data_IF_228014822200
#
_entry.id   IF_228014822200
#
_cell.length_a   1.000
_cell.length_b   1.000
_cell.length_c   1.000
_cell.angle_alpha   90.00
_cell.angle_beta   90.00
_cell.angle_gamma   90.00
#
_symmetry.space_group_name_H-M   'P 1'
#
loop_
_entity.id
_entity.type
_entity.pdbx_description
1 polymer ?
#
# COMPACT_ATOMS: atom_id res chain seq x y z
N UNK A 1 -16.19 -36.54 2.09
CA UNK A 1 -16.14 -35.66 1.45
C UNK A 1 -16.40 -34.34 1.55
N UNK A 2 -15.41 -33.51 2.47
CA UNK A 2 -16.28 -32.04 2.95
C UNK A 2 -16.41 -31.23 1.56
N UNK A 3 -16.71 -30.43 1.59
CA UNK A 3 -17.11 -29.54 0.35
C UNK A 3 -16.05 -28.11 0.77
N UNK A 4 -15.95 -27.22 -0.11
CA UNK A 4 -14.95 -25.85 0.00
C UNK A 4 -16.38 -24.81 0.46
N UNK A 5 -17.59 -25.22 0.94
CA UNK A 5 -18.43 -24.52 1.32
C UNK A 5 -18.08 -24.29 2.93
N UNK A 6 -17.99 -25.43 3.54
CA UNK A 6 -18.13 -26.07 4.80
C UNK A 6 -16.62 -24.99 5.92
N UNK A 7 -15.50 -25.30 5.07
CA UNK A 7 -13.74 -24.09 5.25
C UNK A 7 -14.71 -22.98 6.10
N UNK A 8 -15.08 -22.29 5.37
CA UNK A 8 -15.50 -20.86 5.43
C UNK A 8 -16.92 -20.16 6.48
N UNK A 9 -17.68 -21.46 6.88
CA UNK A 9 -18.35 -20.99 8.32
C UNK A 9 -18.38 -21.24 9.58
N UNK A 10 -17.08 -21.30 10.02
CA UNK A 10 -16.56 -21.14 11.31
C UNK A 10 -16.14 -20.19 12.11
N UNK A 11 -15.60 -19.05 11.34
CA UNK A 11 -15.61 -17.99 11.84
C UNK A 11 -16.54 -17.02 12.35
N UNK A 12 -16.79 -16.96 13.59
CA UNK A 12 -17.68 -16.47 14.52
C UNK A 12 -16.89 -16.21 15.87
N UNK A 13 -16.91 -15.02 16.46
CA UNK A 13 -16.62 -14.67 17.77
C UNK A 13 -15.25 -14.29 18.49
N UNK A 14 -15.07 -12.72 18.87
CA UNK A 14 -14.19 -12.11 19.46
C UNK A 14 -13.29 -12.16 20.59
N UNK A 15 -11.60 -11.77 19.72
CA UNK A 15 -10.93 -11.60 21.10
C UNK A 15 -10.44 -10.09 21.05
N UNK A 16 -9.98 -9.67 21.93
CA UNK A 16 -10.94 -7.94 22.14
C UNK A 16 -9.16 -7.42 21.96
N UNK A 17 -8.01 -7.98 22.27
CA UNK A 17 -6.47 -7.71 22.50
C UNK A 17 -5.94 -8.13 21.39
N UNK A 18 -6.12 -8.39 20.12
CA UNK A 18 -5.16 -8.85 19.28
C UNK A 18 -5.28 -7.89 18.02
N UNK A 19 -4.30 -7.23 17.88
CA UNK A 19 -3.87 -6.46 16.46
C UNK A 19 -5.21 -6.87 15.36
N UNK A 20 -5.97 -6.26 15.01
CA UNK A 20 -7.03 -6.84 13.64
C UNK A 20 -6.46 -7.27 12.83
N UNK A 21 -7.31 -8.30 12.38
CA UNK A 21 -7.20 -9.10 11.63
C UNK A 21 -6.52 -9.12 9.92
N UNK A 22 -6.00 -7.79 10.17
CA UNK A 22 -4.96 -7.14 8.61
C UNK A 22 -4.42 -7.78 8.45
N UNK A 23 -3.32 -8.89 8.75
CA UNK A 23 -2.28 -9.07 8.16
C UNK A 23 -2.41 -10.48 7.43
N UNK A 24 -3.40 -10.49 7.60
CA UNK A 24 -3.93 -12.37 6.92
C UNK A 24 -3.35 -12.52 5.57
N UNK A 25 -3.32 -11.95 4.38
CA UNK A 25 -3.35 -12.50 3.03
C UNK A 25 -2.20 -11.83 2.38
N UNK A 26 -1.06 -12.16 3.21
CA UNK A 26 0.47 -11.99 2.63
C UNK A 26 1.04 -13.91 2.69
N UNK A 27 0.09 -14.34 4.04
CA UNK A 27 0.46 -15.96 4.51
C UNK A 27 0.10 -17.16 3.11
N UNK A 28 -0.73 -16.90 2.15
CA UNK A 28 -1.28 -17.55 1.06
C UNK A 28 0.36 -18.25 0.11
N UNK A 29 1.01 -17.34 0.04
CA UNK A 29 2.33 -16.87 -0.75
C UNK A 29 3.37 -18.11 -0.56
N UNK A 30 3.63 -18.31 0.86
CA UNK A 30 4.49 -19.05 1.43
C UNK A 30 4.29 -20.73 1.18
N UNK A 31 3.38 -20.71 0.84
CA UNK A 31 2.64 -22.56 0.47
C UNK A 31 3.06 -22.54 -0.81
N UNK A 32 3.21 -21.37 -2.39
CA UNK A 32 3.76 -21.29 -3.55
C UNK A 32 5.17 -21.60 -3.96
N UNK A 33 6.22 -20.75 -2.91
CA UNK A 33 7.73 -20.67 -2.49
C UNK A 33 8.85 -22.09 -2.04
N UNK A 34 7.55 -22.43 -0.68
CA UNK A 34 8.16 -23.53 -0.10
C UNK A 34 8.27 -24.73 -0.79
N UNK A 35 7.46 -25.19 -1.96
CA UNK A 35 7.15 -26.32 -2.60
C UNK A 35 7.70 -26.17 -3.98
N UNK A 36 8.50 -25.63 -4.26
CA UNK A 36 9.88 -25.86 -5.53
C UNK A 36 11.29 -26.16 -5.11
N UNK A 37 11.68 -25.69 -3.99
CA UNK A 37 12.52 -26.18 -3.31
C UNK A 37 12.74 -27.66 -2.95
N UNK A 38 12.54 -28.20 -2.58
CA UNK A 38 12.56 -30.00 -2.35
C UNK A 38 11.10 -30.97 -2.99
N UNK A 39 11.52 -31.54 -3.76
CA UNK A 39 10.83 -32.96 -4.47
C UNK A 39 10.73 -33.57 -3.24
N UNK A 40 9.45 -33.58 -2.02
CA UNK A 40 9.07 -34.15 -1.03
C UNK A 40 7.70 -34.08 -0.92
N UNK A 41 6.69 -35.00 -0.80
CA UNK A 41 5.13 -34.85 -0.44
C UNK A 41 4.62 -33.63 -0.36
N UNK A 42 3.66 -32.87 -0.86
CA UNK A 42 2.53 -31.61 -0.26
C UNK A 42 1.58 -31.95 0.79
N UNK A 43 2.65 -31.62 1.70
CA UNK A 43 1.87 -31.03 3.39
C UNK A 43 2.03 -29.26 3.48
N UNK A 44 0.65 -29.33 3.02
CA UNK A 44 -0.11 -27.81 3.59
C UNK A 44 0.82 -27.23 4.93
N UNK A 45 1.09 -25.98 5.20
CA UNK A 45 1.21 -25.16 6.33
C UNK A 45 0.22 -25.65 7.40
N UNK A 46 0.25 -26.30 8.62
CA UNK A 46 -0.88 -26.27 9.64
C UNK A 46 -0.71 -25.39 10.42
N UNK A 47 -2.23 -24.98 10.66
CA UNK A 47 -2.97 -23.62 11.48
C UNK A 47 -1.61 -23.41 12.39
N UNK A 48 -0.96 -23.88 13.32
CA UNK A 48 0.13 -23.85 14.14
C UNK A 48 1.32 -22.92 13.49
N UNK A 49 2.02 -23.24 12.52
CA UNK A 49 3.03 -23.00 11.61
C UNK A 49 2.22 -21.47 10.65
N UNK A 50 1.18 -21.43 10.29
CA UNK A 50 0.57 -19.79 10.15
C UNK A 50 0.26 -19.33 11.36
N UNK A 51 0.19 -19.39 12.88
CA UNK A 51 0.39 -18.48 13.63
C UNK A 51 1.73 -18.16 13.91
N UNK A 52 2.54 -19.11 13.65
CA UNK A 52 3.78 -18.82 13.84
C UNK A 52 4.30 -17.82 13.23
N UNK A 53 3.96 -17.92 12.01
CA UNK A 53 4.44 -16.91 10.92
C UNK A 53 4.45 -15.44 11.03
N UNK A 54 2.57 -15.96 11.48
CA UNK A 54 2.20 -14.77 11.72
C UNK A 54 2.62 -13.83 13.12
N UNK A 55 2.45 -14.36 13.95
CA UNK A 55 3.51 -13.91 15.21
C UNK A 55 5.25 -13.36 14.94
N UNK A 56 5.94 -13.95 14.28
CA UNK A 56 7.00 -13.48 13.74
C UNK A 56 6.96 -12.25 12.84
N UNK A 57 5.90 -12.12 11.77
CA UNK A 57 5.55 -10.80 11.36
C UNK A 57 5.03 -9.68 12.23
N UNK A 58 4.84 -10.28 13.31
CA UNK A 58 4.39 -9.04 14.57
C UNK A 58 5.89 -8.50 14.94
N UNK A 59 6.59 -9.46 15.25
CA UNK A 59 7.81 -8.85 15.84
C UNK A 59 8.60 -8.41 15.21
N UNK A 60 8.76 -8.95 14.13
CA UNK A 60 9.68 -8.51 13.04
C UNK A 60 9.05 -6.58 12.29
N UNK A 61 7.90 -6.44 12.22
CA UNK A 61 7.20 -5.03 11.97
C UNK A 61 7.63 -4.25 13.38
N UNK A 62 7.61 -4.90 14.63
CA UNK A 62 8.06 -4.35 15.88
C UNK A 62 9.83 -3.93 15.76
N UNK A 63 10.38 -4.90 15.42
CA UNK A 63 11.76 -4.81 15.79
C UNK A 63 11.96 -3.66 14.36
N UNK A 64 11.80 -3.77 13.22
CA UNK A 64 12.07 -2.51 12.05
C UNK A 64 11.57 -1.18 12.52
N UNK A 65 10.46 -1.43 13.09
CA UNK A 65 9.85 0.45 13.67
C UNK A 65 11.08 0.92 14.83
N UNK A 66 11.60 -0.14 15.74
CA UNK A 66 12.62 0.15 16.45
C UNK A 66 13.74 0.85 15.68
N UNK A 67 14.37 -0.18 14.96
CA UNK A 67 15.71 0.01 14.20
C UNK A 67 15.25 1.47 13.60
N UNK A 68 14.33 1.94 13.17
CA UNK A 68 14.05 2.69 12.16
C UNK A 68 13.94 4.21 13.78
N UNK A 69 13.19 3.97 14.88
CA UNK A 69 13.60 5.06 15.05
C UNK A 69 14.91 5.40 15.84
N UNK A 70 15.38 4.02 16.39
CA UNK A 70 17.52 4.19 16.48
C UNK A 70 18.21 5.14 15.10
N UNK A 71 17.92 4.57 14.36
CA UNK A 71 18.51 5.25 12.90
C UNK A 71 18.25 6.96 12.64
N UNK A 72 19.01 7.63 12.51
CA UNK A 72 19.56 8.79 12.81
C UNK A 72 19.07 9.38 11.46
N UNK A 73 19.36 8.58 10.11
CA UNK A 73 19.37 8.56 8.86
C UNK A 73 17.28 8.43 8.37
N UNK A 74 16.76 7.66 9.08
CA UNK A 74 15.45 7.53 8.90
C UNK A 74 14.79 8.74 8.47
N UNK A 75 14.14 8.77 7.24
CA UNK A 75 13.01 9.57 6.61
C UNK A 75 12.03 9.83 7.58
N UNK A 76 11.58 11.29 7.44
CA UNK A 76 10.75 12.11 8.54
C UNK A 76 9.66 10.65 8.71
N UNK A 77 9.12 10.70 7.43
CA UNK A 77 7.76 10.12 7.98
C UNK A 77 7.74 8.69 7.55
N UNK A 78 9.12 8.08 7.91
CA UNK A 78 9.07 6.45 8.49
C UNK A 78 9.52 6.52 9.99
N UNK A 79 9.74 7.85 10.30
CA UNK A 79 10.14 8.04 11.37
C UNK A 79 8.85 7.93 12.32
N UNK A 80 8.04 8.77 11.45
CA UNK A 80 6.67 9.14 12.42
C UNK A 80 5.71 7.69 12.28
N UNK A 81 5.50 6.89 10.84
CA UNK A 81 5.15 5.70 10.89
C UNK A 81 5.19 4.51 12.31
N UNK A 82 6.94 5.00 12.53
CA UNK A 82 7.35 3.81 13.35
C UNK A 82 6.65 4.20 15.05
N UNK A 83 7.27 6.07 15.07
CA UNK A 83 6.26 6.35 16.29
C UNK A 83 5.33 6.04 16.89
N UNK A 84 4.22 6.34 15.99
CA UNK A 84 3.06 6.27 15.98
C UNK A 84 2.59 4.75 15.96
N UNK A 85 3.03 3.78 15.57
CA UNK A 85 3.22 2.22 15.61
C UNK A 85 3.56 1.73 16.98
N UNK A 86 4.44 2.07 17.61
CA UNK A 86 5.21 1.61 18.89
C UNK A 86 4.66 2.31 20.07
N UNK A 87 3.85 3.33 19.44
CA UNK A 87 3.24 4.57 20.69
C UNK A 87 4.57 4.87 21.81
N UNK A 88 5.90 5.47 20.86
CA UNK A 88 7.09 5.76 21.60
C UNK A 88 7.18 7.36 21.25
N UNK A 89 7.46 7.67 21.44
CA UNK A 89 7.84 9.71 20.84
C UNK A 89 7.05 9.59 19.85
N UNK A 90 5.93 9.74 20.33
CA UNK A 90 4.07 10.05 19.62
C UNK A 90 4.37 11.58 19.27
N UNK A 91 4.92 12.52 20.10
CA UNK A 91 4.70 13.86 20.51
C UNK A 91 5.64 14.16 18.97
N UNK A 92 6.60 13.63 18.76
CA UNK A 92 8.18 13.93 17.84
C UNK A 92 7.73 13.35 16.64
N UNK A 93 7.09 12.00 16.32
CA UNK A 93 6.41 11.75 15.30
C UNK A 93 5.16 12.45 14.67
N UNK A 94 4.56 13.19 15.56
CA UNK A 94 3.59 14.19 14.83
C UNK A 94 3.96 15.13 14.54
N UNK A 95 5.49 15.85 15.25
CA UNK A 95 6.18 16.73 15.17
C UNK A 95 6.79 16.96 13.35
N UNK A 96 7.16 15.57 13.09
CA UNK A 96 7.85 15.18 11.95
C UNK A 96 6.88 15.20 10.52
N UNK A 97 5.64 15.03 10.88
CA UNK A 97 4.57 15.15 10.17
C UNK A 97 4.10 16.53 10.28
N UNK A 98 4.22 17.19 10.63
CA UNK A 98 4.11 18.92 10.42
C UNK A 98 5.28 19.28 10.00
N UNK A 99 6.46 19.30 10.14
CA UNK A 99 7.50 19.55 9.43
C UNK A 99 7.48 18.84 8.13
N UNK A 100 7.38 17.91 7.81
CA UNK A 100 7.17 17.18 6.46
C UNK A 100 6.04 18.13 5.50
N UNK A 101 4.91 18.11 6.25
CA UNK A 101 3.97 18.93 5.65
C UNK A 101 4.31 20.54 5.32
N UNK A 102 5.00 21.25 6.21
CA UNK A 102 5.69 22.78 5.89
C UNK A 102 6.91 22.59 4.77
N UNK A 103 7.43 21.55 4.76
CA UNK A 103 8.45 21.54 3.81
C UNK A 103 7.53 21.26 2.63
N UNK A 104 6.57 20.63 2.04
CA UNK A 104 5.65 20.74 1.09
C UNK A 104 4.92 21.77 0.51
N UNK A 105 4.65 22.99 1.79
CA UNK A 105 4.03 24.10 1.10
C UNK A 105 5.53 25.27 0.90
N UNK A 106 6.48 24.66 0.87
CA UNK A 106 7.52 25.82 0.81
C UNK A 106 7.99 25.32 -0.58
N UNK A 107 7.17 24.70 -1.47
CA UNK A 107 7.12 24.63 -2.66
C UNK A 107 8.22 23.76 -3.27
N UNK A 108 8.70 23.62 -4.69
CA UNK A 108 9.65 23.36 -5.25
C UNK A 108 10.10 24.04 -6.70
N UNK A 109 11.33 24.67 -6.98
CA UNK A 109 11.48 25.28 -7.77
C UNK A 109 11.77 24.34 -9.12
N UNK A 110 12.40 23.14 -9.23
CA UNK A 110 12.69 22.69 -10.13
C UNK A 110 11.52 21.85 -10.68
N UNK A 111 10.25 21.53 -10.20
CA UNK A 111 8.69 21.70 -10.55
C UNK A 111 8.07 22.44 -10.66
N UNK A 112 8.36 23.61 -10.86
CA UNK A 112 7.62 24.89 -10.94
C UNK A 112 6.61 24.65 -9.72
N UNK A 113 6.28 24.50 -8.57
CA UNK A 113 5.96 24.49 -7.61
C UNK A 113 6.11 25.39 -6.79
N UNK A 114 5.26 26.94 -6.38
CA UNK A 114 5.63 28.16 -5.91
C UNK A 114 5.48 28.03 -4.61
N UNK A 115 5.83 28.69 -3.27
CA UNK A 115 5.46 28.49 -2.04
C UNK A 115 3.82 28.86 -1.83
N UNK A 116 3.82 28.24 -0.78
CA UNK A 116 2.56 28.93 -0.26
C UNK A 116 2.09 28.75 1.40
N UNK A 117 1.20 29.88 1.65
CA UNK A 117 0.85 29.32 3.35
C UNK A 117 -0.59 28.12 3.44
N UNK A 118 -1.02 28.16 2.35
CA UNK A 118 -2.35 26.73 1.99
C UNK A 118 -1.85 25.89 1.04
N UNK A 119 -2.72 24.76 1.22
CA UNK A 119 -2.12 23.64 0.44
C UNK A 119 -3.29 23.58 -0.40
N UNK A 120 -2.23 23.43 -1.70
CA UNK A 120 -3.30 23.82 -3.12
C UNK A 120 -2.77 22.58 -3.79
N UNK A 121 -4.00 22.05 -4.64
CA UNK A 121 -3.74 20.71 -6.00
C UNK A 121 -2.45 20.56 -6.16
N UNK A 122 -1.69 21.35 -6.53
CA UNK A 122 -0.43 21.61 -6.99
C UNK A 122 0.58 20.82 -6.38
N UNK A 123 0.37 21.59 -5.11
CA UNK A 123 1.55 21.14 -3.70
C UNK A 123 1.06 19.85 -3.56
N UNK A 124 0.21 19.52 -3.10
CA UNK A 124 -0.51 18.19 -2.85
C UNK A 124 0.17 17.37 -4.08
N UNK A 125 -0.17 17.45 -5.31
CA UNK A 125 0.51 16.37 -6.23
C UNK A 125 2.23 16.42 -5.97
N UNK A 126 3.19 17.34 -5.39
CA UNK A 126 4.24 17.39 -5.21
C UNK A 126 5.15 16.23 -4.06
N UNK A 127 3.81 16.05 -3.54
CA UNK A 127 4.38 14.42 -2.38
C UNK A 127 3.99 13.49 -3.13
N UNK A 128 3.30 13.06 -4.13
CA UNK A 128 3.34 12.15 -4.72
C UNK A 128 4.08 10.95 -4.64
N UNK A 129 4.98 11.16 -4.34
CA UNK A 129 6.36 9.92 -4.27
C UNK A 129 5.76 9.44 -2.82
N UNK A 130 5.70 9.75 -1.57
CA UNK A 130 4.97 9.44 -0.74
C UNK A 130 3.46 9.54 -0.14
N UNK A 131 2.86 9.77 -1.20
CA UNK A 131 1.46 10.00 -0.65
C UNK A 131 1.23 8.75 -0.04
N UNK A 132 1.57 7.21 -0.33
CA UNK A 132 1.13 6.28 -0.20
C UNK A 132 1.20 6.14 1.69
N UNK A 133 2.54 6.81 2.29
CA UNK A 133 2.72 6.85 3.55
C UNK A 133 2.11 7.50 4.40
N UNK A 134 1.73 8.74 3.74
CA UNK A 134 0.62 9.89 3.93
C UNK A 134 -0.63 9.09 4.70
N UNK A 135 -1.17 8.38 3.52
CA UNK A 135 -2.37 7.47 3.58
C UNK A 135 -2.23 6.86 4.54
N UNK A 136 -1.53 5.94 4.78
CA UNK A 136 -1.00 4.83 5.21
C UNK A 136 -0.94 5.04 7.28
N UNK A 137 -0.25 6.35 6.93
CA UNK A 137 -0.35 7.39 8.53
C UNK A 137 -2.19 7.48 8.83
N UNK A 138 -2.23 8.30 7.92
CA UNK A 138 -4.04 8.19 8.39
C UNK A 138 -4.89 7.73 8.29
N UNK A 139 -5.03 6.65 7.93
CA UNK A 139 -5.40 5.40 7.72
C UNK A 139 -5.36 4.49 9.45
N UNK A 140 -4.23 4.37 10.03
CA UNK A 140 -3.38 3.70 11.13
C UNK A 140 -3.56 4.32 12.46
N UNK A 141 -4.00 5.79 12.64
CA UNK A 141 -3.77 6.44 13.62
C UNK A 141 -4.72 7.59 13.68
N UNK A 142 -5.51 7.93 12.79
CA UNK A 142 -6.49 8.73 13.02
C UNK A 142 -7.15 8.36 14.30
N UNK A 143 -8.13 9.80 14.48
CA UNK A 143 -9.00 9.24 15.78
C UNK A 143 -9.95 8.26 16.01
N UNK A 144 -10.26 7.88 14.49
CA UNK A 144 -11.14 6.99 14.96
C UNK A 144 -11.06 5.65 13.76
N UNK A 145 -9.52 5.72 13.56
CA UNK A 145 -8.81 4.47 13.07
C UNK A 145 -9.39 3.06 13.68
N UNK A 146 -9.58 2.15 13.05
CA UNK A 146 -9.82 0.51 13.47
C UNK A 146 -8.45 -0.14 13.84
N UNK A 147 -7.55 0.47 14.25
CA UNK A 147 -6.17 -0.13 14.52
C UNK A 147 -5.68 0.49 15.53
N UNK A 148 -5.01 1.74 15.50
CA UNK A 148 -4.56 2.55 16.95
C UNK A 148 -5.13 4.01 16.56
N UNK A 149 -6.54 4.23 17.08
CA UNK A 149 -6.78 5.39 17.19
C UNK A 149 -6.37 6.37 17.75
N UNK A 150 -6.62 7.68 18.02
CA UNK A 150 -6.10 8.98 18.52
C UNK A 150 -4.91 8.97 18.92
N UNK A 151 -3.90 8.31 17.57
CA UNK A 151 -2.23 8.84 18.10
C UNK A 151 -2.10 9.25 17.18
N UNK A 152 -2.50 10.09 15.96
CA UNK A 152 -2.13 11.68 15.68
C UNK A 152 -3.22 12.64 15.84
N UNK A 153 -2.29 13.81 16.21
CA UNK A 153 -2.69 14.74 16.97
C UNK A 153 -3.57 15.68 16.02
N UNK A 154 -4.71 16.03 16.27
CA UNK A 154 -6.09 16.64 15.74
C UNK A 154 -5.43 17.67 14.31
N UNK A 155 -4.27 18.78 14.81
CA UNK A 155 -4.07 19.09 13.91
C UNK A 155 -3.52 18.57 12.58
N UNK A 156 -2.59 17.71 13.42
CA UNK A 156 -1.81 16.94 12.04
C UNK A 156 -2.89 15.95 11.36
N UNK A 157 -3.86 15.78 11.85
CA UNK A 157 -5.17 15.08 11.52
C UNK A 157 -5.52 15.77 10.08
N UNK A 158 -6.33 17.32 10.50
CA UNK A 158 -7.03 18.23 9.76
C UNK A 158 -6.03 18.52 8.53
N UNK A 159 -4.67 18.66 8.86
CA UNK A 159 -3.90 19.04 7.60
C UNK A 159 -3.91 18.28 7.04
N UNK A 160 -3.63 16.82 7.16
CA UNK A 160 -3.58 15.27 6.34
C UNK A 160 -4.87 15.49 5.54
N UNK A 161 -5.84 15.53 5.78
CA UNK A 161 -7.71 15.54 5.15
C UNK A 161 -7.35 16.95 4.13
N UNK A 162 -6.62 18.02 4.64
CA UNK A 162 -6.84 18.95 3.33
C UNK A 162 -6.10 18.53 2.14
N UNK A 163 -4.26 18.26 2.62
CA UNK A 163 -3.86 17.44 1.96
C UNK A 163 -4.34 16.32 0.49
N UNK A 164 -5.30 15.56 1.55
CA UNK A 164 -5.89 14.60 0.45
C UNK A 164 -6.95 15.07 -0.30
N UNK A 165 -7.52 16.25 0.43
CA UNK A 165 -8.60 16.91 -0.67
C UNK A 165 -8.14 17.22 -1.85
N UNK A 166 -7.20 17.95 -1.83
CA UNK A 166 -6.22 18.71 -2.82
C UNK A 166 -5.42 17.72 -3.60
N UNK A 167 -4.85 16.97 -2.90
CA UNK A 167 -5.01 15.71 -3.76
C UNK A 167 -5.59 15.18 -4.85
N UNK A 168 -6.90 15.00 -4.20
CA UNK A 168 -7.75 14.18 -4.99
C UNK A 168 -8.60 15.23 -6.19
N UNK A 169 -8.12 16.95 -5.92
CA UNK A 169 -8.58 17.75 -7.04
C UNK A 169 -7.55 17.76 -7.78
N UNK A 170 -6.81 17.25 -7.67
CA UNK A 170 -4.99 16.98 -8.77
C UNK A 170 -5.31 16.19 -9.53
N UNK A 171 -5.76 14.65 -9.30
CA UNK A 171 -5.66 13.23 -9.40
C UNK A 171 -6.96 12.83 -10.32
N UNK A 172 -7.90 13.17 -9.80
CA UNK A 172 -8.94 12.59 -9.75
C UNK A 172 -9.95 13.34 -10.56
N UNK A 173 -10.43 11.67 -11.47
CA UNK A 173 -11.71 12.51 -12.31
C UNK A 173 -12.39 11.10 -12.33
N UNK A 174 -14.04 11.50 -12.31
CA UNK A 174 -15.10 10.46 -12.36
C UNK A 174 -14.83 9.98 -14.22
N UNK A 175 -14.27 10.60 -14.64
CA UNK A 175 -14.60 10.10 -16.56
C UNK A 175 -13.01 9.51 -16.36
N UNK A 176 -12.17 9.51 -15.75
CA UNK A 176 -10.88 8.68 -15.89
C UNK A 176 -10.90 7.13 -15.45
N UNK A 177 -12.25 6.81 -14.26
CA UNK A 177 -12.91 6.07 -13.52
C UNK A 177 -13.34 4.98 -14.20
N UNK A 178 -13.71 5.10 -15.48
CA UNK A 178 -14.42 4.36 -16.75
C UNK A 178 -13.51 3.06 -16.96
N UNK A 179 -14.28 1.93 -17.16
CA UNK A 179 -13.52 0.76 -17.31
C UNK A 179 -12.84 0.50 -18.20
N UNK A 180 -13.37 1.58 -19.48
CA UNK A 180 -11.98 1.93 -20.86
C UNK A 180 -10.72 2.01 -21.22
N UNK A 181 -10.21 2.65 -19.39
CA UNK A 181 -9.14 3.51 -19.36
C UNK A 181 -8.05 2.17 -18.66
N UNK A 182 -8.41 1.13 -18.61
CA UNK A 182 -7.99 -0.02 -17.26
C UNK A 182 -6.80 -0.18 -17.76
N UNK A 183 -6.93 -0.47 -19.41
CA UNK A 183 -5.02 -0.43 -20.14
C UNK A 183 -4.67 0.55 -20.41
N UNK A 184 -5.08 1.46 -20.67
CA UNK A 184 -5.03 2.82 -20.72
C UNK A 184 -4.06 3.70 -19.76
N UNK A 185 -2.43 3.42 -19.92
CA UNK A 185 -1.57 3.63 -18.64
C UNK A 185 -1.24 5.04 -18.56
N UNK A 186 -1.15 6.13 -17.99
CA UNK A 186 -1.04 7.39 -18.05
C UNK A 186 0.74 7.38 -17.60
N UNK A 187 1.32 7.63 -18.39
CA UNK A 187 3.24 7.83 -18.21
C UNK A 187 3.49 6.42 -18.07
N UNK A 188 3.37 6.07 -16.64
CA UNK A 188 3.74 4.68 -16.97
C UNK A 188 2.56 3.70 -15.59
N UNK A 189 2.89 2.28 -15.91
CA UNK A 189 1.70 1.70 -14.64
C UNK A 189 2.57 1.92 -13.24
N UNK A 190 3.22 2.17 -13.23
CA UNK A 190 3.88 2.74 -11.64
C UNK A 190 3.31 3.98 -11.44
N UNK A 191 3.26 4.62 -11.98
CA UNK A 191 2.43 6.61 -11.91
C UNK A 191 1.43 6.33 -12.27
N UNK A 192 1.07 5.55 -12.65
CA UNK A 192 -0.72 5.30 -13.08
C UNK A 192 -1.11 5.17 -11.57
N UNK A 193 -0.67 3.90 -11.79
CA UNK A 193 -1.06 3.32 -9.93
C UNK A 193 -0.84 3.98 -8.85
N UNK A 194 -0.06 4.14 -8.53
CA UNK A 194 0.42 5.49 -7.59
C UNK A 194 -0.46 6.43 -7.43
N UNK A 195 -0.70 7.20 -8.29
CA UNK A 195 -1.87 8.20 -9.02
C UNK A 195 -2.98 8.52 -8.33
N UNK A 196 -3.70 7.07 -9.18
CA UNK A 196 -5.14 6.55 -8.93
C UNK A 196 -5.19 6.16 -7.85
N UNK A 197 -4.51 5.21 -7.06
CA UNK A 197 -5.16 4.18 -6.29
C UNK A 197 -5.06 5.18 -4.91
N UNK A 198 -3.88 6.28 -5.12
CA UNK A 198 -3.49 7.18 -3.83
C UNK A 198 -4.84 8.37 -3.74
N UNK A 199 -5.10 9.10 -4.67
CA UNK A 199 -6.52 9.72 -4.75
C UNK A 199 -7.65 9.33 -4.71
N UNK A 200 -8.03 7.89 -5.30
CA UNK A 200 -9.39 6.98 -4.74
C UNK A 200 -9.12 7.29 -3.12
N UNK A 201 -8.09 6.49 -2.80
CA UNK A 201 -8.11 6.79 -0.62
C UNK A 201 -7.71 7.61 -0.40
N UNK A 202 -7.30 8.84 -1.11
CA UNK A 202 -7.05 10.18 -0.30
C UNK A 202 -8.97 10.64 0.23
N UNK A 203 -9.61 10.53 -1.23
CA UNK A 203 -10.74 10.67 -1.30
C UNK A 203 -11.85 9.92 -0.74
N UNK A 204 -11.45 8.89 -0.39
CA UNK A 204 -12.21 7.76 0.47
C UNK A 204 -12.04 8.62 2.28
N UNK A 205 -10.90 8.84 2.77
CA UNK A 205 -11.02 9.63 3.61
C UNK A 205 -11.39 10.74 4.14
N UNK A 206 -12.06 11.55 3.20
CA UNK A 206 -12.38 12.78 3.34
C UNK A 206 -14.23 12.57 2.73
N UNK A 207 -14.46 11.35 2.16
CA UNK A 207 -16.08 11.85 1.55
C UNK A 207 -17.17 12.25 2.50
N UNK A 208 -16.89 11.80 4.04
CA UNK A 208 -18.14 12.07 5.13
C UNK A 208 -18.17 12.85 5.77
N UNK A 209 -16.54 13.83 5.77
CA UNK A 209 -16.66 14.80 6.04
C UNK A 209 -17.22 16.04 6.34
N UNK A 210 -18.15 17.00 7.34
CA UNK A 210 -18.61 17.62 6.95
C UNK A 210 -17.89 18.52 6.03
N UNK A 211 -16.80 19.09 6.18
CA UNK A 211 -16.73 20.07 5.47
C UNK A 211 -16.32 19.75 3.74
N UNK A 212 -16.28 18.51 3.81
CA UNK A 212 -15.99 18.25 2.01
C UNK A 212 -17.14 17.33 1.69
N UNK A 213 -18.09 16.98 2.27
CA UNK A 213 -19.07 16.41 1.99
C UNK A 213 -19.64 17.16 0.75
N UNK A 214 -20.31 17.70 0.34
CA UNK A 214 -20.58 18.98 -0.10
C UNK A 214 -19.74 19.76 -1.17
N UNK A 215 -18.41 19.60 -0.68
CA UNK A 215 -17.61 20.23 -1.80
C UNK A 215 -17.75 19.86 -3.25
N UNK A 216 -17.52 20.18 -4.01
CA UNK A 216 -16.87 19.65 -5.96
C UNK A 216 -15.64 20.04 -5.97
N UNK A 217 -15.03 18.72 -6.49
CA UNK A 217 -13.45 18.27 -7.34
C UNK A 217 -13.98 19.23 -8.65
N UNK A 218 -13.04 19.62 -9.38
CA UNK A 218 -13.19 20.00 -10.54
C UNK A 218 -13.67 19.88 -11.95
N UNK A 219 -14.14 18.63 -11.18
CA UNK A 219 -14.72 18.00 -12.69
C UNK A 219 -16.43 18.10 -12.30
N UNK A 220 -16.93 18.67 -11.12
CA UNK A 220 -18.10 18.79 -10.83
C UNK A 220 -18.76 17.53 -9.84
N UNK A 221 -17.92 16.87 -9.68
CA UNK A 221 -18.24 15.75 -8.72
C UNK A 221 -18.09 15.86 -7.14
N UNK A 222 -18.58 15.17 -6.72
CA UNK A 222 -18.04 14.89 -4.64
C UNK A 222 -17.47 14.33 -4.48
N UNK A 223 -16.65 14.10 -3.47
CA UNK A 223 -15.68 13.05 -3.48
C UNK A 223 -15.83 11.81 -3.23
N UNK A 224 -17.44 11.70 -2.38
CA UNK A 224 -17.93 10.32 -2.86
C UNK A 224 -18.65 9.89 -3.85
N UNK A 225 -19.26 10.44 -4.87
CA UNK A 225 -19.22 9.81 -6.54
C UNK A 225 -17.66 9.43 -6.97
N UNK A 226 -16.44 10.27 -6.60
CA UNK A 226 -15.29 9.55 -7.27
C UNK A 226 -15.12 8.25 -6.54
N UNK A 227 -15.42 8.38 -4.99
CA UNK A 227 -14.99 6.86 -4.37
C UNK A 227 -16.01 5.61 -5.23
N UNK A 228 -16.88 6.05 -5.42
CA UNK A 228 -17.85 5.15 -5.97
C UNK A 228 -17.47 4.92 -7.18
N UNK A 229 -16.90 5.28 -7.93
CA UNK A 229 -16.78 5.19 -9.36
C UNK A 229 -15.29 4.68 -9.53
N UNK A 230 -14.40 5.12 -8.57
CA UNK A 230 -13.03 4.08 -8.70
C UNK A 230 -13.18 3.00 -7.86
N UNK A 231 -13.81 2.53 -6.69
CA UNK A 231 -14.78 1.21 -6.57
C UNK A 231 -14.54 0.04 -7.57
N UNK A 232 -15.95 0.76 -8.52
CA UNK A 232 -16.33 0.03 -9.13
C UNK A 232 -15.22 -0.22 -10.54
N UNK A 233 -14.14 0.90 -10.74
CA UNK A 233 -13.22 1.07 -11.59
C UNK A 233 -12.13 -0.30 -11.44
N UNK A 234 -11.72 -0.29 -9.98
CA UNK A 234 -10.77 -1.35 -9.07
C UNK A 234 -11.09 -2.49 -8.94
N UNK A 235 -12.45 -2.61 -8.84
CA UNK A 235 -13.40 -4.10 -8.67
C UNK A 235 -12.85 -4.95 -10.71
N UNK A 236 -13.24 -3.77 -11.50
CA UNK A 236 -13.02 -4.22 -12.58
C UNK A 236 -11.78 -4.93 -12.88
N UNK A 237 -10.51 -4.02 -12.25
CA UNK A 237 -9.33 -3.53 -12.75
C UNK A 237 -8.91 -5.12 -12.34
N UNK A 238 -9.25 -5.32 -11.22
CA UNK A 238 -8.27 -6.79 -10.70
C UNK A 238 -8.97 -7.92 -11.08
N UNK A 239 -10.58 -8.38 -11.41
CA UNK A 239 -10.89 -9.27 -12.73
C UNK A 239 -10.09 -8.99 -14.48
N UNK A 240 -10.26 -7.79 -14.91
CA UNK A 240 -9.65 -7.70 -15.99
C UNK A 240 -8.05 -8.32 -15.91
N UNK A 241 -7.14 -7.82 -14.91
CA UNK A 241 -5.65 -8.03 -14.69
C UNK A 241 -5.41 -9.45 -14.96
N UNK A 242 -6.13 -10.23 -13.92
CA UNK A 242 -5.80 -11.65 -13.29
C UNK A 242 -6.65 -12.32 -15.12
N UNK A 243 -7.49 -11.58 -15.76
CA UNK A 243 -7.76 -12.25 -16.82
C UNK A 243 -6.75 -12.42 -18.02
N UNK A 244 -6.40 -11.01 -18.25
CA UNK A 244 -5.63 -10.89 -19.43
C UNK A 244 -4.21 -10.79 -19.06
N UNK A 245 -3.71 -10.56 -17.90
CA UNK A 245 -2.24 -10.30 -17.43
C UNK A 245 -1.95 -9.26 -16.32
N UNK A 246 -1.01 -9.71 -15.36
CA UNK A 246 -1.28 -9.00 -14.16
C UNK A 246 -0.32 -7.66 -14.02
N UNK A 247 0.62 -7.41 -14.91
CA UNK A 247 1.76 -6.22 -15.14
C UNK A 247 1.92 -5.81 -16.56
N UNK A 248 2.23 -4.68 -16.76
CA UNK A 248 3.04 -4.47 -18.06
C UNK A 248 4.32 -3.93 -17.46
N UNK A 249 4.95 -3.46 -16.40
CA UNK A 249 6.11 -3.50 -15.59
C UNK A 249 6.31 -4.42 -14.95
N UNK A 250 6.54 -5.70 -15.33
CA UNK A 250 7.29 -6.58 -14.64
C UNK A 250 8.54 -6.55 -14.78
N UNK A 251 9.28 -5.60 -14.04
CA UNK A 251 10.70 -5.12 -14.23
C UNK A 251 11.08 -5.31 -12.61
N UNK A 252 12.19 -5.56 -12.40
CA UNK A 252 13.42 -5.82 -11.57
C UNK A 252 13.61 -4.78 -9.88
N UNK A 253 12.62 -3.46 -10.84
CA UNK A 253 13.25 -2.40 -9.79
C UNK A 253 11.49 -1.48 -9.61
N UNK A 254 10.62 -1.91 -10.25
CA UNK A 254 9.57 -1.10 -10.13
C UNK A 254 8.15 -1.76 -9.29
N UNK A 255 8.91 -2.85 -8.91
CA UNK A 255 7.47 -3.46 -7.41
C UNK A 255 7.39 -3.14 -6.60
N UNK A 256 8.48 -2.43 -6.04
CA UNK A 256 8.28 -1.73 -4.92
C UNK A 256 7.80 -0.29 -5.36
N UNK A 257 7.49 0.21 -6.39
CA UNK A 257 6.24 1.31 -6.31
C UNK A 257 4.64 1.27 -6.30
N UNK A 258 4.47 -0.52 -7.26
CA UNK A 258 2.97 -0.37 -7.63
C UNK A 258 2.42 -1.39 -6.50
N UNK A 259 3.15 -2.61 -5.88
CA UNK A 259 2.89 -3.42 -4.88
C UNK A 259 2.21 -2.66 -3.25
N UNK A 260 2.85 -1.98 -2.84
CA UNK A 260 2.73 -1.49 -1.78
C UNK A 260 1.46 -0.38 -2.10
N UNK A 261 0.86 0.12 -3.19
CA UNK A 261 -0.49 0.32 -3.47
C UNK A 261 -1.70 -0.53 -3.44
N UNK A 262 -1.19 -1.87 -4.04
CA UNK A 262 -2.11 -3.00 -3.95
C UNK A 262 -2.69 -3.16 -2.31
N UNK A 263 -1.54 -3.03 -1.97
CA UNK A 263 -1.28 -3.55 0.13
C UNK A 263 -2.05 -2.54 0.71
N UNK A 264 -2.05 -1.26 0.79
CA UNK A 264 -2.93 -0.09 0.95
C UNK A 264 -4.18 -0.52 0.43
N UNK A 265 -4.67 -0.27 -1.01
CA UNK A 265 -5.85 -0.79 -1.33
C UNK A 265 -6.55 -2.17 -0.16
N UNK A 266 -5.88 -3.26 -0.21
CA UNK A 266 -6.54 -4.38 0.37
C UNK A 266 -6.73 -3.65 1.62
N UNK A 267 -6.12 -3.53 2.63
CA UNK A 267 -6.48 -3.05 3.99
C UNK A 267 -7.19 -1.71 4.08
N UNK A 268 -6.91 -0.63 3.40
CA UNK A 268 -8.02 0.79 3.44
C UNK A 268 -9.33 0.86 2.73
N UNK A 269 -9.28 -0.24 1.38
CA UNK A 269 -10.83 0.03 0.73
C UNK A 269 -11.48 0.16 1.62
N UNK A 270 -12.72 0.88 1.82
CA UNK A 270 -14.39 0.63 2.54
C UNK A 270 -15.11 -0.20 1.38
N UNK A 271 -15.31 -0.79 0.78
CA UNK A 271 -16.06 -2.06 0.08
C UNK A 271 -14.83 -3.48 0.15
N UNK A 272 -15.93 -4.30 0.92
CA UNK A 272 -15.20 -5.54 1.66
C UNK A 272 -14.96 -6.27 0.21
N UNK A 273 -15.92 -6.33 -1.06
CA UNK A 273 -15.62 -6.92 -2.15
C UNK A 273 -14.65 -6.64 -2.61
N UNK A 274 -14.05 -5.06 -2.78
CA UNK A 274 -13.11 -4.71 -3.57
C UNK A 274 -12.09 -5.15 -2.73
N UNK A 275 -11.59 -5.26 -1.63
CA UNK A 275 -10.22 -5.67 -0.45
C UNK A 275 -10.29 -6.91 -1.14
N UNK A 276 -11.41 -7.61 -0.75
CA UNK A 276 -11.41 -9.09 -1.12
C UNK A 276 -10.59 -9.52 -2.62
N UNK A 277 -11.20 -8.63 -3.77
CA UNK A 277 -10.35 -8.83 -4.77
C UNK A 277 -8.76 -8.58 -4.67
N UNK A 278 -9.03 -7.01 -4.25
CA UNK A 278 -7.38 -6.81 -4.22
C UNK A 278 -6.37 -7.83 -3.34
N UNK A 279 -6.92 -8.48 -2.29
CA UNK A 279 -6.37 -10.06 -1.79
C UNK A 279 -6.28 -10.87 -2.49
N UNK A 280 -6.86 -11.31 -3.33
CA UNK A 280 -6.93 -12.10 -4.91
C UNK A 280 -5.77 -11.64 -5.63
N UNK A 281 -5.92 -10.50 -5.88
CA UNK A 281 -4.62 -9.98 -7.05
C UNK A 281 -3.17 -10.42 -6.62
N UNK A 282 -3.29 -9.49 -5.19
CA UNK A 282 -1.95 -9.71 -4.57
C UNK A 282 -1.65 -11.50 -4.56
N UNK A 283 -2.15 -12.40 -4.11
CA UNK A 283 -1.86 -13.46 -3.88
C UNK A 283 -1.72 -14.01 -5.62
N UNK A 284 -2.61 -13.78 -6.88
CA UNK A 284 -1.64 -13.97 -7.81
C UNK A 284 -0.56 -13.57 -8.46
N UNK A 285 -0.08 -12.36 -7.89
CA UNK A 285 0.76 -11.60 -8.70
C UNK A 285 1.84 -12.20 -7.42
N UNK A 286 1.92 -12.55 -6.07
CA UNK A 286 3.07 -13.14 -5.24
C UNK A 286 2.74 -14.77 -5.90
N UNK A 287 2.35 -15.59 -6.45
CA UNK A 287 1.87 -16.41 -7.05
C UNK A 287 2.97 -16.60 -8.37
N UNK A 288 2.52 -15.64 -8.92
CA UNK A 288 3.37 -15.51 -10.22
C UNK A 288 4.77 -15.01 -10.36
N UNK A 289 4.71 -14.13 -8.97
CA UNK A 289 6.28 -14.06 -8.90
C UNK A 289 7.31 -15.41 -8.04
N UNK A 290 6.63 -16.45 -7.26
CA UNK A 290 6.99 -17.31 -6.85
C UNK A 290 7.49 -18.53 -8.04
N UNK A 291 6.40 -18.56 -9.17
CA UNK A 291 7.12 -19.63 -10.03
C UNK A 291 7.58 -18.62 -10.98
N UNK A 292 8.40 -18.12 -11.12
CA UNK A 292 9.69 -17.61 -11.78
C UNK A 292 10.94 -17.34 -10.99
N UNK A 293 10.79 -18.36 -9.85
CA UNK A 293 12.13 -18.07 -8.79
C UNK A 293 13.31 -19.44 -10.02
N UNK A 294 14.48 -19.25 -10.35
CA UNK A 294 15.44 -20.07 -11.02
C UNK A 294 16.65 -20.10 -9.71
N UNK A 295 16.81 -20.61 -8.95
CA UNK A 295 18.17 -21.11 -8.15
C UNK A 295 18.19 -19.73 -7.19
N UNK A 296 17.42 -18.95 -6.42
CA UNK A 296 17.42 -17.74 -6.28
C UNK A 296 17.11 -16.19 -6.57
N UNK A 297 17.18 -16.69 -8.44
CA UNK A 297 16.66 -15.51 -9.17
C UNK A 297 15.67 -15.55 -9.73
N UNK A 298 14.98 -14.60 -9.90
CA UNK A 298 13.72 -14.11 -10.95
C UNK A 298 13.92 -14.17 -11.76
N UNK A 299 13.44 -15.55 -12.99
CA UNK A 299 13.74 -15.72 -13.76
C UNK A 299 12.42 -15.14 -14.85
N UNK A 300 11.84 -15.82 -16.32
CA UNK A 300 10.32 -15.33 -16.63
C UNK A 300 10.86 -14.16 -17.78
N UNK A 301 9.63 -13.30 -18.23
CA UNK A 301 9.59 -12.38 -19.05
C UNK A 301 9.31 -11.01 -18.72
N UNK A 302 10.50 -10.12 -18.88
CA UNK A 302 10.57 -8.85 -17.94
C UNK A 302 10.47 -7.89 -18.87
N UNK A 303 10.06 -6.55 -18.58
CA UNK A 303 10.14 -5.45 -19.39
C UNK A 303 10.76 -4.27 -18.29
N UNK A 304 10.55 -3.02 -19.02
CA UNK A 304 11.49 -2.03 -18.34
C UNK A 304 12.78 -2.28 -17.76
N UNK A 305 13.59 -3.23 -18.34
CA UNK A 305 15.28 -3.36 -17.70
C UNK A 305 15.90 -2.35 -18.10
N UNK A 306 16.93 -2.32 -17.25
CA UNK A 306 18.08 -1.10 -17.28
C UNK A 306 19.11 -1.64 -17.60
N UNK A 307 19.57 -1.86 -18.46
CA UNK A 307 21.24 -2.07 -18.63
C UNK A 307 21.89 -1.50 -17.16
N UNK A 308 22.79 -2.62 -16.45
CA UNK A 308 23.54 -2.07 -15.06
C UNK A 308 23.43 -3.66 -14.50
N UNK A 309 23.07 -3.11 -13.03
CA UNK A 309 23.28 -4.00 -11.90
C UNK A 309 22.24 -4.53 -11.58
N UNK A 310 20.93 -4.46 -12.01
CA UNK A 310 19.52 -4.96 -12.02
C UNK A 310 19.65 -6.47 -12.76
N UNK A 311 19.97 -6.17 -13.85
CA UNK A 311 20.02 -6.81 -15.21
C UNK A 311 21.06 -7.98 -15.55
N UNK A 312 22.04 -7.50 -14.97
CA UNK A 312 23.43 -8.27 -15.11
C UNK A 312 23.66 -9.31 -13.91
N UNK A 313 23.11 -9.12 -12.68
CA UNK A 313 23.38 -10.13 -11.92
C UNK A 313 21.68 -11.05 -11.18
N UNK A 314 20.68 -10.20 -11.70
CA UNK A 314 19.61 -10.72 -11.12
C UNK A 314 19.44 -10.59 -9.69
N UNK A 315 20.52 -9.93 -9.05
CA UNK A 315 19.97 -10.04 -7.49
C UNK A 315 19.88 -8.74 -6.48
N UNK A 316 19.55 -7.66 -7.88
CA UNK A 316 18.66 -6.53 -7.14
C UNK A 316 17.70 -6.32 -7.34
N UNK A 317 16.83 -7.72 -7.34
CA UNK A 317 15.23 -7.44 -7.60
C UNK A 317 14.39 -7.01 -6.76
N UNK A 318 13.90 -5.59 -6.75
CA UNK A 318 12.89 -5.39 -5.87
C UNK A 318 11.86 -5.98 -5.32
N UNK A 319 11.11 -6.85 -5.97
CA UNK A 319 10.00 -7.81 -5.53
C UNK A 319 10.86 -8.88 -4.58
N UNK A 320 12.18 -9.70 -4.90
CA UNK A 320 12.98 -10.85 -4.09
C UNK A 320 12.84 -9.90 -2.69
N UNK A 321 13.74 -8.60 -2.31
CA UNK A 321 13.48 -7.57 -1.40
C UNK A 321 12.33 -8.02 -0.73
N UNK A 322 11.50 -7.60 -1.12
CA UNK A 322 9.96 -7.29 -0.73
C UNK A 322 9.49 -8.95 -0.10
N UNK A 323 9.76 -9.86 -1.14
CA UNK A 323 9.66 -11.03 -0.41
C UNK A 323 10.17 -11.73 0.60
N UNK A 324 11.49 -10.69 0.55
CA UNK A 324 12.41 -11.35 2.27
C UNK A 324 11.86 -10.80 3.38
N UNK A 325 11.38 -9.51 3.15
CA UNK A 325 10.68 -8.88 3.65
C UNK A 325 9.17 -9.35 4.57
N UNK A 326 8.58 -9.78 3.68
CA UNK A 326 7.29 -10.62 3.51
C UNK A 326 7.90 -11.86 4.19
N UNK A 327 8.79 -12.52 4.21
CA UNK A 327 8.95 -13.59 5.12
C UNK A 327 10.11 -13.89 6.10
N UNK A 328 10.31 -12.84 6.51
CA UNK A 328 11.31 -12.62 7.81
C UNK A 328 12.34 -12.95 7.50
N UNK A 329 13.12 -12.73 6.34
CA UNK A 329 14.28 -13.54 5.56
C UNK A 329 15.63 -12.31 5.03
N UNK A 330 15.67 -11.45 5.81
CA UNK A 330 16.74 -10.57 5.80
C UNK A 330 17.06 -9.03 6.31
N UNK A 331 18.30 -9.14 6.43
CA UNK A 331 18.90 -7.42 7.20
C UNK A 331 17.77 -6.42 6.42
N UNK A 332 17.54 -5.38 7.43
CA UNK A 332 16.52 -4.58 6.83
C UNK A 332 17.34 -3.38 6.60
N UNK A 333 18.96 -3.17 7.02
CA UNK A 333 19.45 -2.33 6.47
C UNK A 333 21.09 -2.54 6.23
N UNK A 334 20.75 -3.73 5.89
CA UNK A 334 22.30 -4.16 5.14
C UNK A 334 22.17 -4.02 3.71
N UNK A 335 22.25 -2.60 3.00
CA UNK A 335 22.12 -2.90 1.10
C UNK A 335 23.56 -2.90 0.62
#
# INVERSE_FOLDING_TARGET
MVTRREIFRQIKGPDTNSPPKAILSLVLLIVLIASLANGTAWAGLTDAQCERVRHLHGEYGRELCRQTLANPESGRLQFALAALWLNERVTEGNKKLRELHAAALAGNEEKNIPSSKVMTPLHASGVKWAMRGWLRVYYMFNSKSRFFPGRLAPDVQAMLEEMFWNYGCYKSTVERSQPKYIWFIQGSENHDMMDLSNAFLALQTVQDLSEYRSRKLPDGHTAAKHVTAWTQYYKRYCQVRIQRGLFVEMSPTYGKYFLPELVNMYEFAGDAELQRLMEMLLHTTWADWAIDQLGGIRGGAKTRVYQGHYAQRGTSDSWSFLGRILTGQGDFFQT
#
